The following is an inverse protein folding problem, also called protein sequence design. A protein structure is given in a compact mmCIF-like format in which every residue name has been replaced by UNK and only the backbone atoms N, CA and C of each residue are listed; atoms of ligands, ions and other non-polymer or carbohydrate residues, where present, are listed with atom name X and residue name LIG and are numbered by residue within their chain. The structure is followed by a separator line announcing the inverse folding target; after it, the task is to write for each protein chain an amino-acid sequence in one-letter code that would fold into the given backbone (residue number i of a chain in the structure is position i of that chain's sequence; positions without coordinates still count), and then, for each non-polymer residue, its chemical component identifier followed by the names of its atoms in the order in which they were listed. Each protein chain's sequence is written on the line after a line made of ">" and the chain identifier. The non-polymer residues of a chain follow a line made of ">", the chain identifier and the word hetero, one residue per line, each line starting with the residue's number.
data_IF_022950290464
#
_entry.id   IF_022950290464
#
_cell.length_a   1.000
_cell.length_b   1.000
_cell.length_c   1.000
_cell.angle_alpha   90.00
_cell.angle_beta   90.00
_cell.angle_gamma   90.00
#
_symmetry.space_group_name_H-M   'P 1'
#
loop_
_entity.id
_entity.type
_entity.pdbx_description
1 polymer ?
#
# COMPACT_ATOMS: atom_id res chain seq x y z
N UNK A 1 36.50 -33.16 25.39
CA UNK A 1 35.75 -32.93 23.99
C UNK A 1 34.81 -32.22 23.47
N UNK A 2 35.46 -31.79 22.28
CA UNK A 2 34.86 -30.57 21.57
C UNK A 2 34.13 -30.61 20.26
N UNK A 3 32.53 -30.71 20.92
CA UNK A 3 31.86 -30.69 19.48
C UNK A 3 31.64 -29.69 18.75
N UNK A 4 32.63 -29.70 17.61
CA UNK A 4 32.41 -28.75 16.44
C UNK A 4 31.27 -28.96 16.16
N UNK A 5 30.08 -28.20 16.43
CA UNK A 5 28.51 -28.18 15.21
C UNK A 5 28.87 -27.08 14.65
N UNK A 6 29.09 -27.58 12.98
CA UNK A 6 29.54 -27.05 12.13
C UNK A 6 27.60 -26.99 11.56
N UNK A 7 27.29 -25.94 12.34
CA UNK A 7 25.90 -25.51 11.61
C UNK A 7 26.15 -24.40 10.51
N UNK A 8 26.93 -24.61 9.40
CA UNK A 8 26.41 -24.08 7.76
C UNK A 8 27.73 -24.54 7.03
N UNK A 9 27.04 -25.59 5.91
CA UNK A 9 27.66 -26.55 4.77
C UNK A 9 26.67 -26.34 3.79
N UNK A 10 25.72 -25.37 3.61
CA UNK A 10 24.73 -26.24 2.72
C UNK A 10 24.05 -24.89 1.90
N UNK A 11 25.12 -23.76 2.26
CA UNK A 11 24.55 -23.10 0.71
C UNK A 11 26.07 -22.72 -0.01
N UNK A 12 26.73 -23.68 -0.45
CA UNK A 12 27.61 -24.36 -1.36
C UNK A 12 26.70 -24.36 -2.86
N UNK A 13 25.48 -23.82 -3.29
CA UNK A 13 25.00 -23.94 -4.69
C UNK A 13 25.54 -23.13 -5.56
N UNK A 14 26.49 -22.20 -4.82
CA UNK A 14 27.04 -21.09 -6.25
C UNK A 14 28.59 -22.18 -6.81
N UNK A 15 28.42 -22.34 -8.50
CA UNK A 15 29.25 -22.98 -8.78
C UNK A 15 30.22 -22.51 -8.70
N UNK A 16 31.57 -23.20 -8.08
CA UNK A 16 33.05 -22.30 -7.87
C UNK A 16 33.76 -21.89 -8.95
N UNK A 17 33.17 -21.43 -10.07
CA UNK A 17 33.41 -20.98 -11.55
C UNK A 17 32.56 -19.78 -11.76
N UNK A 18 32.19 -18.86 -11.08
CA UNK A 18 31.63 -17.68 -11.16
C UNK A 18 32.62 -16.72 -10.71
N UNK A 19 33.18 -16.38 -11.68
CA UNK A 19 34.63 -14.95 -11.76
C UNK A 19 33.69 -14.23 -10.70
N UNK A 20 33.96 -13.83 -9.31
CA UNK A 20 33.09 -13.16 -8.43
C UNK A 20 33.59 -11.71 -8.79
N UNK A 21 34.45 -11.39 -9.47
CA UNK A 21 34.95 -9.96 -10.16
C UNK A 21 34.15 -9.34 -11.41
N UNK A 22 33.29 -10.47 -11.87
CA UNK A 22 32.68 -10.25 -13.04
C UNK A 22 31.37 -8.86 -12.90
N UNK A 23 31.34 -8.17 -13.76
CA UNK A 23 30.12 -6.83 -13.52
C UNK A 23 28.81 -7.89 -13.37
N UNK A 24 28.76 -8.43 -14.43
CA UNK A 24 27.36 -9.89 -13.73
C UNK A 24 27.20 -10.03 -12.70
N UNK A 25 27.97 -10.23 -12.27
CA UNK A 25 27.98 -10.99 -10.62
C UNK A 25 27.73 -9.73 -9.33
N UNK A 26 28.15 -8.65 -9.40
CA UNK A 26 28.08 -7.49 -9.12
C UNK A 26 26.80 -6.91 -9.31
N UNK A 27 25.92 -7.17 -10.66
CA UNK A 27 24.73 -6.34 -11.31
C UNK A 27 23.88 -7.70 -10.17
N UNK A 28 23.73 -8.65 -10.11
CA UNK A 28 23.01 -9.70 -9.93
C UNK A 28 22.80 -9.78 -8.38
N UNK A 29 24.22 -9.55 -7.89
CA UNK A 29 23.93 -9.39 -6.35
C UNK A 29 23.56 -8.29 -5.86
N UNK A 30 23.26 -6.82 -5.92
CA UNK A 30 22.65 -5.71 -5.66
C UNK A 30 21.37 -6.30 -6.30
N UNK A 31 20.99 -6.55 -7.63
CA UNK A 31 19.33 -6.84 -7.29
C UNK A 31 19.00 -7.50 -6.72
N UNK A 32 19.49 -9.05 -6.65
CA UNK A 32 19.02 -9.92 -5.16
C UNK A 32 18.53 -8.99 -3.98
N UNK A 33 19.63 -7.96 -3.29
CA UNK A 33 19.51 -7.57 -2.20
C UNK A 33 18.23 -6.23 -2.30
N UNK A 34 17.81 -5.86 -3.35
CA UNK A 34 16.92 -5.61 -3.99
C UNK A 34 15.56 -5.95 -3.79
N UNK A 35 15.37 -7.25 -4.20
CA UNK A 35 14.73 -8.41 -4.04
C UNK A 35 13.93 -8.53 -2.61
N UNK A 36 15.16 -8.92 -1.82
CA UNK A 36 15.10 -9.18 -0.49
C UNK A 36 14.65 -7.79 0.00
N UNK A 37 14.93 -6.65 0.04
CA UNK A 37 14.07 -5.71 0.47
C UNK A 37 12.90 -5.17 0.49
N UNK A 38 12.33 -5.44 -1.40
CA UNK A 38 11.32 -5.73 -1.75
C UNK A 38 10.30 -6.78 -1.91
N UNK A 39 10.78 -7.88 -0.84
CA UNK A 39 9.90 -9.20 -0.96
C UNK A 39 8.39 -8.98 -0.30
N UNK A 40 8.13 -7.82 0.59
CA UNK A 40 6.25 -7.56 1.14
C UNK A 40 5.69 -7.71 0.17
N UNK A 41 6.21 -7.18 -0.94
CA UNK A 41 5.02 -6.18 -1.75
C UNK A 41 4.82 -7.38 -2.85
N UNK A 42 5.80 -8.37 -3.18
CA UNK A 42 6.14 -9.78 -4.17
C UNK A 42 5.13 -10.99 -3.58
N UNK A 43 5.37 -10.86 -2.28
CA UNK A 43 4.45 -12.21 -1.69
C UNK A 43 3.56 -11.97 -1.32
N UNK A 44 2.90 -10.95 -0.85
CA UNK A 44 1.66 -9.94 -0.57
C UNK A 44 0.73 -10.81 -2.21
N UNK A 45 1.27 -11.25 -3.03
CA UNK A 45 0.60 -12.38 -4.03
C UNK A 45 0.10 -13.48 -3.80
N UNK A 46 0.89 -14.30 -2.63
CA UNK A 46 0.71 -15.53 -2.45
C UNK A 46 0.23 -15.58 -0.81
N UNK A 47 -1.10 -15.50 -0.78
CA UNK A 47 -2.19 -15.17 0.14
C UNK A 47 -1.69 -16.76 1.33
N UNK A 48 -0.42 -16.86 1.57
CA UNK A 48 -0.60 -18.20 2.43
C UNK A 48 0.18 -17.97 3.58
N UNK A 49 0.55 -18.46 5.00
CA UNK A 49 1.28 -18.76 6.13
C UNK A 49 2.25 -18.63 5.75
N UNK A 50 2.76 -19.51 5.14
CA UNK A 50 4.26 -19.74 4.63
C UNK A 50 5.33 -18.34 3.99
N UNK A 51 4.75 -17.72 3.34
CA UNK A 51 5.07 -16.40 2.64
C UNK A 51 4.68 -14.92 3.48
N UNK A 52 3.81 -15.20 4.63
CA UNK A 52 3.39 -14.52 5.28
C UNK A 52 5.13 -14.50 6.47
N UNK A 53 4.87 -15.89 6.89
CA UNK A 53 6.08 -16.06 8.07
C UNK A 53 7.32 -15.53 7.43
N UNK A 54 7.95 -16.25 6.43
CA UNK A 54 9.17 -16.05 5.95
C UNK A 54 9.90 -13.99 5.52
N UNK A 55 8.51 -13.55 4.94
CA UNK A 55 8.72 -12.29 4.52
C UNK A 55 9.49 -11.06 5.34
N UNK A 56 9.22 -11.22 7.20
CA UNK A 56 10.00 -9.90 7.86
C UNK A 56 11.53 -10.87 7.89
N UNK A 57 11.93 -12.33 8.09
CA UNK A 57 13.39 -12.93 7.86
C UNK A 57 14.05 -12.41 6.61
N UNK A 58 13.41 -12.49 5.15
CA UNK A 58 14.39 -12.07 4.13
C UNK A 58 14.02 -10.55 3.97
N UNK A 59 13.17 -9.80 4.73
CA UNK A 59 13.84 -8.16 4.83
C UNK A 59 15.04 -8.19 5.74
N UNK A 60 15.19 -8.56 7.45
CA UNK A 60 16.35 -8.60 7.82
C UNK A 60 17.59 -9.28 7.06
N UNK A 61 16.99 -10.52 6.21
CA UNK A 61 18.28 -10.81 5.36
C UNK A 61 18.99 -10.18 4.34
N UNK A 62 18.08 -9.15 3.38
CA UNK A 62 17.94 -8.23 2.87
C UNK A 62 19.23 -6.90 3.30
N UNK A 63 18.41 -6.07 4.85
CA UNK A 63 19.29 -5.22 5.86
C UNK A 63 20.84 -6.11 5.79
N UNK A 64 20.96 -6.97 6.64
CA UNK A 64 22.33 -7.62 6.55
C UNK A 64 23.30 -7.44 5.22
N UNK A 65 22.40 -8.23 4.14
CA UNK A 65 23.12 -7.85 2.31
C UNK A 65 23.85 -6.53 2.57
N UNK A 66 22.48 -5.58 2.53
CA UNK A 66 22.98 -3.94 2.37
C UNK A 66 24.35 -3.50 3.30
N UNK A 67 24.02 -3.82 4.71
CA UNK A 67 25.39 -3.43 5.51
C UNK A 67 26.76 -4.36 5.01
N UNK A 68 26.81 -5.50 4.63
CA UNK A 68 28.21 -5.87 4.02
C UNK A 68 28.46 -5.27 2.36
N UNK A 69 27.27 -4.33 2.20
CA UNK A 69 28.01 -3.97 1.18
C UNK A 69 28.96 -2.74 1.13
N UNK A 70 30.12 -2.48 0.60
CA UNK A 70 31.29 -1.78 1.36
C UNK A 70 31.43 -0.82 0.17
N UNK A 71 30.66 -0.05 -0.80
CA UNK A 71 31.06 0.90 -1.24
C UNK A 71 29.44 1.55 -1.82
N UNK A 72 29.74 2.36 -2.29
CA UNK A 72 28.61 3.81 -2.38
C UNK A 72 27.96 3.66 -3.88
N UNK A 73 28.57 2.74 -4.55
CA UNK A 73 28.22 2.57 -5.73
C UNK A 73 27.19 1.51 -5.99
N UNK A 74 27.74 0.64 -5.04
CA UNK A 74 26.77 -0.66 -4.89
C UNK A 74 25.42 -0.35 -4.13
N UNK A 75 25.33 0.70 -3.14
CA UNK A 75 24.14 1.23 -2.45
C UNK A 75 23.43 1.81 -3.23
N UNK A 76 23.87 2.95 -4.28
CA UNK A 76 23.38 2.67 -5.20
C UNK A 76 22.40 2.38 -6.17
N UNK A 77 22.95 1.35 -6.62
CA UNK A 77 22.48 -0.07 -7.48
C UNK A 77 21.41 -0.56 -6.79
N UNK A 78 21.92 -1.01 -5.18
CA UNK A 78 20.65 -1.56 -4.46
C UNK A 78 19.13 -0.30 -4.46
N UNK A 79 19.57 0.41 -3.93
CA UNK A 79 18.45 1.49 -4.01
C UNK A 79 17.69 2.27 -5.29
N UNK A 80 18.32 1.84 -6.32
CA UNK A 80 17.93 2.43 -7.57
C UNK A 80 17.03 1.47 -7.74
N UNK A 81 17.16 -0.58 -7.96
CA UNK A 81 16.24 -1.48 -7.91
C UNK A 81 15.20 -1.35 -6.74
N UNK A 82 15.51 -0.46 -5.83
CA UNK A 82 14.73 -0.99 -5.11
C UNK A 82 13.24 -0.08 -5.14
N UNK A 83 13.91 1.40 -5.35
CA UNK A 83 12.78 2.46 -6.00
C UNK A 83 12.07 1.92 -7.37
N UNK A 84 12.99 1.21 -8.38
CA UNK A 84 11.92 0.31 -9.47
C UNK A 84 10.97 -0.84 -8.79
N UNK A 85 11.53 -1.68 -8.15
CA UNK A 85 10.35 -2.33 -7.58
C UNK A 85 9.40 -2.19 -6.77
N UNK A 86 9.46 -1.27 -5.85
CA UNK A 86 8.40 -0.49 -5.55
C UNK A 86 7.27 0.25 -6.21
N UNK A 87 7.56 1.24 -7.52
CA UNK A 87 7.21 1.80 -8.19
C UNK A 87 7.29 2.30 -9.77
N UNK A 88 7.36 1.10 -10.01
CA UNK A 88 7.54 0.64 -11.84
C UNK A 88 6.16 0.98 -12.21
N UNK A 89 5.51 0.80 -11.39
CA UNK A 89 3.68 0.76 -12.05
C UNK A 89 3.29 2.14 -12.32
N UNK A 90 3.86 3.29 -11.48
CA UNK A 90 3.46 4.67 -11.78
C UNK A 90 3.57 4.67 -13.03
N UNK A 91 4.54 4.54 -13.55
CA UNK A 91 5.10 5.03 -15.28
C UNK A 91 3.69 4.75 -16.43
N UNK A 92 2.79 3.38 -15.92
CA UNK A 92 1.18 3.21 -16.67
C UNK A 92 0.71 3.93 -16.71
N UNK A 93 0.57 4.85 -15.68
CA UNK A 93 -0.66 5.64 -15.53
C UNK A 93 -0.31 6.63 -16.75
N UNK A 94 1.38 6.80 -17.46
CA UNK A 94 1.24 7.73 -18.78
C UNK A 94 0.83 7.26 -20.17
N UNK A 95 0.31 6.03 -19.93
CA UNK A 95 -0.80 5.72 -21.17
C UNK A 95 -1.52 6.28 -21.51
N UNK A 96 -2.24 6.57 -20.40
CA UNK A 96 -3.63 7.43 -20.49
C UNK A 96 -3.80 8.76 -21.21
N UNK A 97 -2.40 9.55 -20.85
CA UNK A 97 -2.44 10.51 -21.47
C UNK A 97 -1.51 10.61 -22.85
N UNK A 98 -1.23 9.77 -23.58
CA UNK A 98 -0.72 9.18 -24.85
C UNK A 98 0.69 9.91 -24.78
N UNK A 99 1.11 9.51 -23.30
CA UNK A 99 2.68 9.92 -23.31
C UNK A 99 3.44 8.00 -23.00
N UNK A 100 3.54 7.25 -23.51
CA UNK A 100 3.55 5.93 -23.46
C UNK A 100 5.25 5.45 -23.48
N UNK A 101 6.14 6.80 -24.32
CA UNK A 101 7.61 6.76 -23.98
C UNK A 101 7.84 7.29 -22.39
N UNK A 102 6.99 7.65 -21.57
CA UNK A 102 6.85 7.73 -20.14
C UNK A 102 7.06 6.51 -19.64
N UNK A 103 6.39 5.30 -19.80
CA UNK A 103 5.97 4.36 -18.94
C UNK A 103 7.77 3.61 -18.96
N UNK A 104 8.85 3.61 -19.36
CA UNK A 104 10.05 3.30 -18.68
C UNK A 104 11.07 4.20 -18.58
N UNK A 105 10.37 5.80 -18.39
CA UNK A 105 11.14 6.59 -18.20
C UNK A 105 10.77 7.27 -16.49
N UNK A 106 9.82 6.87 -16.29
CA UNK A 106 9.20 7.60 -14.62
C UNK A 106 9.97 6.10 -13.93
N UNK A 107 9.78 4.89 -14.07
CA UNK A 107 10.62 4.12 -13.03
C UNK A 107 12.01 4.32 -13.22
N UNK A 108 12.57 4.46 -13.92
CA UNK A 108 13.96 4.91 -14.18
C UNK A 108 14.38 5.97 -13.11
N UNK A 109 13.83 7.23 -13.49
CA UNK A 109 13.68 8.33 -12.87
C UNK A 109 13.55 8.12 -11.46
N UNK A 110 12.40 7.33 -10.71
CA UNK A 110 12.29 6.96 -8.86
C UNK A 110 13.85 6.36 -8.81
N UNK A 111 13.37 5.36 -9.70
CA UNK A 111 15.27 4.52 -9.35
C UNK A 111 16.36 5.29 -9.26
N UNK A 112 16.51 6.47 -9.87
CA UNK A 112 17.45 7.20 -9.95
C UNK A 112 17.83 8.05 -8.14
N UNK A 113 16.15 8.35 -7.90
CA UNK A 113 15.67 8.91 -6.48
C UNK A 113 16.81 8.19 -5.52
N UNK A 114 15.86 7.12 -5.56
CA UNK A 114 16.14 6.15 -4.73
C UNK A 114 17.66 5.75 -4.28
N UNK A 115 18.63 5.69 -5.52
CA UNK A 115 19.53 5.59 -5.87
C UNK A 115 20.04 6.68 -5.19
N UNK A 116 19.87 7.40 -5.43
CA UNK A 116 21.01 8.37 -4.89
C UNK A 116 20.12 8.59 -3.01
N UNK A 117 19.56 8.37 -2.41
CA UNK A 117 19.26 8.40 -1.22
C UNK A 117 19.92 7.27 -0.35
N UNK A 118 19.70 6.31 -1.10
CA UNK A 118 21.21 4.99 -0.48
C UNK A 118 22.19 5.42 -0.34
N UNK A 119 23.07 6.44 -1.97
CA UNK A 119 24.18 6.23 -1.95
C UNK A 119 24.50 7.52 -0.37
N UNK A 120 23.99 8.09 -0.17
CA UNK A 120 23.75 9.33 0.60
C UNK A 120 23.71 8.99 2.33
N UNK A 121 23.10 7.72 1.96
CA UNK A 121 23.16 7.07 3.46
C UNK A 121 24.18 6.44 3.62
N UNK A 122 25.08 5.81 2.22
CA UNK A 122 26.50 4.93 2.45
C UNK A 122 27.40 6.47 3.19
N UNK A 123 27.52 7.74 2.51
CA UNK A 123 28.70 8.31 3.21
C UNK A 123 28.46 9.38 4.65
N UNK A 124 27.22 8.12 5.24
CA UNK A 124 27.33 8.01 6.84
C UNK A 124 28.68 7.25 7.20
N UNK A 125 29.55 8.01 8.21
CA UNK A 125 30.58 7.27 8.75
C UNK A 125 30.31 5.98 9.81
N UNK A 126 29.88 5.31 10.02
CA UNK A 126 28.76 4.21 10.71
C UNK A 126 28.22 3.53 10.50
N UNK A 127 28.25 2.08 10.21
CA UNK A 127 27.65 1.23 9.91
C UNK A 127 26.37 1.16 10.35
N UNK A 128 26.07 1.69 12.00
CA UNK A 128 24.80 2.06 12.38
C UNK A 128 23.67 3.34 12.34
N UNK A 129 24.79 4.28 11.89
CA UNK A 129 24.66 5.55 11.04
C UNK A 129 23.48 5.22 9.77
N UNK A 130 24.08 4.72 8.89
CA UNK A 130 24.05 4.54 7.42
C UNK A 130 22.44 3.62 7.53
N UNK A 131 22.36 2.54 8.68
CA UNK A 131 21.19 1.71 8.68
C UNK A 131 20.42 2.62 9.48
N UNK A 132 20.54 3.73 10.22
CA UNK A 132 19.61 4.78 10.67
C UNK A 132 18.55 5.58 9.41
N UNK A 133 20.17 5.62 9.13
CA UNK A 133 19.66 6.78 7.28
C UNK A 133 18.70 5.77 6.51
N UNK A 134 18.69 4.46 6.10
CA UNK A 134 18.05 3.76 5.60
C UNK A 134 16.34 3.80 6.27
N UNK A 135 16.72 3.75 7.47
CA UNK A 135 15.23 3.79 7.97
C UNK A 135 14.78 4.66 7.67
N UNK A 136 15.06 5.80 7.96
CA UNK A 136 14.71 7.16 7.34
C UNK A 136 14.13 7.90 6.38
N UNK A 137 14.61 7.09 5.57
CA UNK A 137 13.90 6.86 4.29
C UNK A 137 12.78 6.86 3.86
N UNK A 138 11.66 6.14 5.04
CA UNK A 138 10.28 6.21 5.11
C UNK A 138 9.82 7.29 5.77
N UNK A 139 10.83 8.38 5.62
CA UNK A 139 10.05 9.68 6.22
C UNK A 139 10.23 10.58 4.98
N UNK A 140 11.11 10.70 4.11
CA UNK A 140 11.43 10.91 2.99
C UNK A 140 10.72 10.86 1.48
N UNK A 141 9.86 11.77 1.75
CA UNK A 141 8.51 11.73 0.97
C UNK A 141 9.26 12.59 -0.77
N UNK A 142 9.77 11.81 -1.95
CA UNK A 142 10.54 12.55 -2.65
C UNK A 142 9.00 13.01 -3.93
N UNK A 143 8.81 14.31 -4.29
CA UNK A 143 7.85 14.82 -4.99
C UNK A 143 6.58 14.82 -4.71
N UNK A 144 6.55 14.83 -2.64
CA UNK A 144 5.14 14.79 -2.03
C UNK A 144 4.54 13.29 -1.81
N UNK A 145 5.19 12.65 -2.72
CA UNK A 145 5.19 10.69 -2.33
C UNK A 145 5.15 10.02 -1.87
N UNK A 146 4.04 9.47 -0.82
CA UNK A 146 4.65 9.05 0.97
C UNK A 146 4.28 7.13 1.04
N UNK A 147 4.51 6.48 -0.44
CA UNK A 147 4.39 5.16 -0.25
C UNK A 147 5.34 4.55 0.14
N UNK A 148 6.59 5.16 0.14
CA UNK A 148 7.99 4.40 0.73
C UNK A 148 8.15 4.21 2.06
N UNK A 149 7.93 3.26 2.76
CA UNK A 149 7.16 2.85 4.37
C UNK A 149 8.19 1.19 4.92
N UNK A 150 8.86 1.45 5.40
CA UNK A 150 9.40 0.11 6.08
C UNK A 150 7.87 -0.74 7.24
N UNK A 151 7.54 -0.05 7.02
CA UNK A 151 6.24 -0.75 7.87
C UNK A 151 5.80 -1.47 7.22
N UNK A 152 5.71 -2.19 6.02
CA UNK A 152 5.50 -3.21 5.37
C UNK A 152 5.82 -4.32 5.80
N UNK A 153 7.25 -4.03 6.23
CA UNK A 153 7.51 -5.62 6.69
C UNK A 153 7.01 -6.56 7.82
N UNK A 154 6.13 -5.44 8.89
CA UNK A 154 5.76 -5.81 9.64
C UNK A 154 4.19 -6.03 9.63
N UNK A 155 3.84 -6.25 8.58
CA UNK A 155 2.40 -6.29 8.03
C UNK A 155 2.27 -8.27 8.21
N UNK A 156 3.39 -8.69 7.89
CA UNK A 156 3.10 -10.17 8.38
C UNK A 156 3.78 -10.78 9.09
N UNK A 157 3.73 -12.24 9.46
CA UNK A 157 5.13 -12.89 10.63
C UNK A 157 4.76 -12.46 12.12
N UNK A 158 5.81 -12.88 12.70
CA UNK A 158 5.86 -11.68 13.89
C UNK A 158 5.62 -10.67 14.49
N UNK A 159 6.56 -9.84 13.97
CA UNK A 159 6.60 -8.52 14.76
C UNK A 159 5.54 -7.52 14.30
N UNK A 160 5.62 -6.61 15.57
CA UNK A 160 4.49 -5.40 16.23
C UNK A 160 4.14 -4.94 14.90
N UNK A 161 3.08 -4.44 13.90
CA UNK A 161 2.96 -3.55 13.29
C UNK A 161 2.94 -1.99 13.68
N UNK A 162 4.24 -1.88 13.68
CA UNK A 162 4.66 -0.54 15.27
C UNK A 162 5.88 -0.06 14.44
N UNK A 163 6.49 1.01 14.51
CA UNK A 163 7.94 1.65 15.07
C UNK A 163 8.88 0.56 15.66
N UNK A 164 8.24 0.07 16.84
CA UNK A 164 8.48 -0.66 18.07
C UNK A 164 8.91 -2.12 17.03
N UNK A 165 8.07 -2.69 15.92
CA UNK A 165 8.75 -3.98 15.33
C UNK A 165 9.43 -3.72 14.45
N UNK A 166 9.64 -2.39 13.60
CA UNK A 166 10.59 -2.43 12.62
C UNK A 166 11.41 -2.26 12.90
N UNK A 167 11.78 -0.79 14.43
CA UNK A 167 13.29 -0.85 15.22
C UNK A 167 13.99 -2.04 15.19
N UNK A 168 12.97 -3.54 16.14
CA UNK A 168 13.56 -4.59 16.24
C UNK A 168 14.03 -4.99 14.51
N UNK A 169 13.29 -5.42 13.72
CA UNK A 169 13.61 -5.44 12.25
C UNK A 169 15.32 -4.86 11.88
N UNK A 170 15.45 -4.03 11.95
CA UNK A 170 16.84 -3.01 11.97
C UNK A 170 17.87 -3.58 12.85
N UNK A 171 17.59 -3.30 14.31
CA UNK A 171 18.42 -3.45 15.31
C UNK A 171 19.02 -5.24 14.91
N UNK A 172 18.12 -5.89 14.81
CA UNK A 172 18.59 -7.92 14.62
C UNK A 172 18.99 -8.12 13.18
N UNK A 173 18.71 -7.24 12.03
CA UNK A 173 19.69 -6.54 11.09
C UNK A 173 21.11 -6.29 11.55
N UNK A 174 21.34 -5.20 12.19
CA UNK A 174 22.81 -4.84 12.82
C UNK A 174 23.67 -5.45 13.19
N UNK A 175 22.87 -6.23 14.27
CA UNK A 175 23.95 -7.04 15.45
C UNK A 175 24.05 -8.23 14.46
N UNK A 176 22.91 -9.19 13.82
CA UNK A 176 23.64 -10.26 12.33
C UNK A 176 24.58 -9.71 12.19
N UNK A 177 24.66 -8.12 11.29
CA UNK A 177 26.08 -7.95 10.60
C UNK A 177 27.48 -7.84 11.82
N UNK A 178 26.86 -6.85 12.61
CA UNK A 178 28.03 -6.84 14.08
C UNK A 178 29.29 -7.95 13.81
N UNK A 179 30.21 -7.55 13.80
CA UNK A 179 31.56 -8.71 13.75
C UNK A 179 32.29 -8.70 15.19
N UNK A 180 32.02 -7.70 15.90
CA UNK A 180 32.73 -7.01 17.40
C UNK A 180 32.55 -7.99 18.31
N UNK A 181 31.40 -8.43 18.62
CA UNK A 181 30.49 -8.83 19.74
C UNK A 181 30.98 -10.63 19.50
N UNK A 182 30.89 -11.12 20.42
CA UNK A 182 30.77 -12.57 20.57
C UNK A 182 29.68 -13.42 20.23
N UNK A 183 30.40 -14.54 19.65
CA UNK A 183 28.63 -15.11 19.44
C UNK A 183 27.59 -15.52 20.33
N UNK A 184 27.76 -15.70 21.56
CA UNK A 184 26.68 -15.75 22.64
C UNK A 184 26.27 -14.15 23.10
N UNK A 185 26.93 -13.24 23.22
CA UNK A 185 26.19 -12.09 23.18
C UNK A 185 25.27 -11.15 22.22
N UNK A 186 25.94 -11.99 21.39
CA UNK A 186 24.78 -11.46 19.87
C UNK A 186 23.61 -12.10 19.63
N UNK A 187 23.79 -13.70 19.94
CA UNK A 187 22.29 -14.69 20.00
C UNK A 187 21.31 -13.66 21.16
N UNK A 188 22.12 -13.43 22.14
CA UNK A 188 21.36 -13.20 23.40
C UNK A 188 20.20 -11.44 23.06
N UNK A 189 21.21 -11.01 22.36
CA UNK A 189 20.41 -9.47 21.81
C UNK A 189 20.06 -9.60 21.20
N UNK A 190 19.93 -10.81 19.87
CA UNK A 190 19.27 -10.70 18.88
C UNK A 190 17.42 -11.17 19.14
N UNK A 191 18.00 -12.40 20.26
CA UNK A 191 16.90 -12.88 20.73
C UNK A 191 15.69 -12.12 22.06
N UNK A 192 16.72 -11.04 22.46
CA UNK A 192 15.94 -9.74 23.17
C UNK A 192 15.34 -8.96 22.18
N UNK A 193 15.81 -8.93 21.05
CA UNK A 193 15.33 -7.96 20.18
C UNK A 193 13.67 -8.40 19.32
N UNK A 194 14.09 -9.71 19.30
CA UNK A 194 13.46 -10.46 18.56
C UNK A 194 11.72 -10.60 19.42
N UNK A 195 11.89 -10.86 20.38
CA UNK A 195 11.14 -10.85 22.03
C UNK A 195 10.35 -9.30 22.00
N UNK A 196 11.21 -8.42 22.20
CA UNK A 196 10.77 -6.75 22.16
C UNK A 196 10.25 -6.42 20.81
N UNK A 197 10.27 -7.02 19.60
CA UNK A 197 9.90 -6.75 18.69
C UNK A 197 8.54 -7.19 18.22
N UNK A 198 8.54 -8.42 18.78
CA UNK A 198 7.14 -9.28 18.84
C UNK A 198 5.94 -8.76 18.71
N UNK A 199 4.91 -8.85 18.54
CA UNK A 199 3.30 -9.20 18.68
C UNK A 199 2.07 -9.75 19.71
N UNK A 200 2.74 -9.54 21.10
CA UNK A 200 1.64 -9.95 21.84
C UNK A 200 0.56 -9.97 22.09
N UNK A 201 -0.29 -8.84 21.58
CA UNK A 201 -1.94 -8.56 21.38
C UNK A 201 -2.15 -8.26 20.22
N UNK A 202 -3.35 -8.40 20.27
CA UNK A 202 -4.38 -7.97 18.78
C UNK A 202 -4.97 -6.54 19.30
N UNK A 203 -4.63 -5.42 18.22
CA UNK A 203 -5.82 -5.06 18.26
C UNK A 203 -7.06 -4.80 18.00
N UNK A 204 -7.90 -4.38 18.85
CA UNK A 204 -9.44 -4.77 18.51
C UNK A 204 -9.82 -3.30 17.70
N UNK A 205 -10.77 -3.99 16.48
CA UNK A 205 -11.42 -2.47 15.93
C UNK A 205 -13.00 -2.83 15.66
N UNK A 206 -13.06 -1.13 15.94
CA UNK A 206 -14.81 -1.41 15.44
C UNK A 206 -15.13 -1.99 13.93
N UNK A 207 -16.19 -2.70 13.91
CA UNK A 207 -16.73 -2.75 12.42
C UNK A 207 -17.72 -2.16 12.35
N UNK A 208 -18.44 -2.12 11.18
CA UNK A 208 -19.32 -1.72 11.00
C UNK A 208 -20.63 -2.65 11.29
N UNK A 209 -21.67 -1.96 12.03
CA UNK A 209 -23.02 -2.47 12.40
C UNK A 209 -23.93 -2.59 11.62
N UNK A 210 -24.12 -2.21 10.35
CA UNK A 210 -24.91 -2.57 8.87
C UNK A 210 -24.66 -3.50 8.33
N UNK A 211 -25.59 -4.21 7.97
CA UNK A 211 -25.81 -5.48 6.86
C UNK A 211 -25.04 -4.48 5.54
N UNK A 212 -23.88 -4.70 4.62
CA UNK A 212 -22.91 -4.16 3.85
C UNK A 212 -22.97 -4.60 2.83
N UNK A 213 -22.80 -4.39 1.36
CA UNK A 213 -22.45 -4.73 0.06
C UNK A 213 -21.13 -3.74 -0.32
N UNK A 214 -19.91 -4.60 -0.58
CA UNK A 214 -19.31 -3.44 -1.56
C UNK A 214 -19.19 -4.03 -2.84
N UNK A 215 -19.27 -2.73 -3.64
CA UNK A 215 -19.19 -3.22 -5.57
C UNK A 215 -17.88 -2.66 -5.80
N UNK A 216 -17.27 -3.82 -6.63
CA UNK A 216 -16.39 -3.98 -7.61
C UNK A 216 -16.88 -3.72 -8.81
N UNK A 217 -16.78 -2.69 -9.55
CA UNK A 217 -17.15 -2.39 -11.26
C UNK A 217 -16.28 -3.18 -12.21
N UNK A 218 -14.74 -3.55 -11.87
CA UNK A 218 -14.26 -3.76 -12.65
C UNK A 218 -14.10 -3.54 -14.66
N UNK A 219 -14.42 -1.78 -14.45
CA UNK A 219 -13.95 -1.06 -15.69
C UNK A 219 -13.07 -0.35 -16.00
N UNK A 220 -13.13 -1.08 -16.67
CA UNK A 220 -10.92 -0.76 -17.30
C UNK A 220 -11.39 1.05 -17.46
N UNK A 221 -9.56 1.43 -17.26
CA UNK A 221 -9.54 3.34 -17.20
C UNK A 221 -10.29 3.76 -18.18
N UNK A 222 -9.73 3.12 -19.60
CA UNK A 222 -10.09 3.88 -20.89
C UNK A 222 -11.41 3.80 -21.42
N UNK A 223 -12.31 2.63 -21.11
CA UNK A 223 -13.44 2.96 -20.96
C UNK A 223 -14.60 3.62 -20.30
N UNK A 224 -14.32 3.61 -18.91
CA UNK A 224 -14.73 4.65 -17.71
C UNK A 224 -15.51 5.87 -17.77
N UNK A 225 -14.80 6.69 -18.73
CA UNK A 225 -14.39 8.07 -18.74
C UNK A 225 -15.29 8.62 -20.09
N UNK A 226 -15.51 7.72 -21.38
CA UNK A 226 -15.72 7.77 -22.56
C UNK A 226 -17.46 7.79 -22.43
N UNK A 227 -17.91 9.21 -23.66
CA UNK A 227 -19.14 9.64 -23.36
C UNK A 227 -20.69 8.20 -23.61
N UNK A 228 -20.19 7.90 -24.72
CA UNK A 228 -21.02 6.74 -24.70
C UNK A 228 -21.49 5.76 -23.70
N UNK A 229 -20.28 5.09 -22.54
CA UNK A 229 -20.37 4.45 -21.65
C UNK A 229 -21.11 4.64 -20.45
N UNK A 230 -21.17 6.03 -19.95
CA UNK A 230 -21.65 6.98 -19.50
C UNK A 230 -22.36 6.30 -18.77
N UNK A 231 -23.79 6.36 -19.75
CA UNK A 231 -25.10 5.80 -19.41
C UNK A 231 -25.17 4.32 -18.74
N UNK A 232 -24.42 3.32 -19.48
CA UNK A 232 -25.19 2.02 -19.35
C UNK A 232 -23.98 1.35 -18.13
N UNK A 233 -22.76 2.39 -17.97
CA UNK A 233 -22.10 2.12 -16.73
C UNK A 233 -23.20 2.60 -15.36
N UNK A 234 -23.88 3.86 -15.41
CA UNK A 234 -24.49 4.12 -14.21
C UNK A 234 -25.69 3.51 -14.26
N UNK A 235 -26.73 2.73 -15.45
CA UNK A 235 -27.74 1.78 -15.26
C UNK A 235 -26.85 0.60 -14.97
N UNK A 236 -26.01 0.20 -14.84
CA UNK A 236 -25.42 -1.01 -14.11
C UNK A 236 -25.42 -0.97 -12.98
N UNK A 237 -24.64 0.23 -12.38
CA UNK A 237 -24.73 0.68 -10.90
C UNK A 237 -25.95 0.50 -10.06
N UNK A 238 -27.07 1.37 -11.19
CA UNK A 238 -28.19 1.00 -10.39
C UNK A 238 -28.84 -0.55 -10.40
N UNK A 239 -28.54 -0.91 -11.19
CA UNK A 239 -28.88 -2.45 -11.04
C UNK A 239 -28.36 -3.02 -9.71
N UNK A 240 -27.36 -2.58 -9.36
CA UNK A 240 -26.47 -3.22 -8.69
C UNK A 240 -26.84 -3.00 -6.86
N UNK A 241 -27.27 -1.61 -7.11
CA UNK A 241 -28.04 -1.12 -6.00
C UNK A 241 -28.94 -1.58 -5.45
N UNK A 242 -29.89 -1.98 -6.82
CA UNK A 242 -31.36 -2.82 -6.67
C UNK A 242 -31.62 -4.05 -5.90
N UNK A 243 -30.39 -4.67 -6.50
CA UNK A 243 -30.14 -5.83 -5.91
C UNK A 243 -29.33 -6.26 -4.41
N UNK A 244 -28.78 -5.06 -4.11
CA UNK A 244 -28.71 -4.92 -2.87
C UNK A 244 -29.66 -4.80 -1.78
N UNK A 245 -30.49 -3.94 -2.29
CA UNK A 245 -31.96 -3.85 -1.57
C UNK A 245 -32.40 -5.10 -1.22
N UNK A 246 -32.68 -5.92 -2.50
CA UNK A 246 -33.53 -7.25 -2.97
C UNK A 246 -32.93 -8.20 -1.35
N UNK A 247 -31.19 -8.24 -1.59
CA UNK A 247 -30.76 -8.87 -0.79
C UNK A 247 -30.96 -8.44 1.04
N UNK A 248 -31.72 -7.54 0.84
CA UNK A 248 -31.82 -6.87 2.59
C UNK A 248 -30.50 -6.22 2.91
N UNK A 249 -29.98 -5.82 2.12
CA UNK A 249 -28.61 -4.96 2.52
C UNK A 249 -28.77 -3.58 3.04
N UNK A 250 -28.64 -3.06 4.22
CA UNK A 250 -28.34 -1.69 4.67
C UNK A 250 -27.89 -0.59 4.01
N UNK A 251 -26.66 -0.78 3.29
CA UNK A 251 -25.58 -0.04 2.88
C UNK A 251 -25.13 -0.71 2.00
N UNK A 252 -24.92 -0.06 0.59
CA UNK A 252 -24.09 -0.02 -0.60
C UNK A 252 -22.84 1.14 -0.32
N UNK A 253 -21.99 0.37 -0.55
CA UNK A 253 -20.66 1.14 -0.86
C UNK A 253 -19.56 0.49 -2.05
N UNK A 254 -19.43 1.73 -3.28
CA UNK A 254 -19.18 1.64 -4.67
C UNK A 254 -18.16 2.59 -4.75
N UNK A 255 -17.21 2.18 -5.77
CA UNK A 255 -15.86 2.87 -5.78
C UNK A 255 -15.44 4.51 -6.47
N UNK A 256 -14.29 4.43 -6.22
CA UNK A 256 -14.43 6.03 -6.46
C UNK A 256 -14.49 6.30 -7.88
N UNK A 257 -15.20 7.27 -8.31
CA UNK A 257 -15.59 7.62 -9.66
C UNK A 257 -16.36 6.64 -10.21
N UNK A 258 -17.20 6.35 -9.24
CA UNK A 258 -18.12 5.36 -9.74
C UNK A 258 -19.14 5.51 -10.74
N UNK A 259 -19.83 6.94 -10.75
CA UNK A 259 -20.40 8.01 -11.44
C UNK A 259 -19.41 8.47 -12.06
N UNK A 260 -18.40 8.79 -13.32
CA UNK A 260 -17.80 9.51 -14.06
C UNK A 260 -18.00 10.62 -14.34
N UNK A 261 -18.92 11.49 -13.60
CA UNK A 261 -19.12 12.61 -14.37
C UNK A 261 -19.24 13.65 -13.10
N UNK A 262 -20.28 14.66 -12.61
CA UNK A 262 -20.60 15.41 -11.84
C UNK A 262 -21.91 14.79 -11.32
N UNK A 263 -22.23 14.73 -10.63
CA UNK A 263 -23.68 14.05 -10.13
C UNK A 263 -24.63 14.94 -9.75
N UNK A 264 -24.47 15.77 -9.46
CA UNK A 264 -25.41 17.33 -8.65
C UNK A 264 -26.49 17.66 -10.33
N UNK A 265 -27.66 17.30 -9.69
CA UNK A 265 -28.82 18.19 -10.68
C UNK A 265 -29.12 17.42 -11.68
N UNK A 266 -28.44 16.33 -12.01
CA UNK A 266 -28.47 14.97 -12.76
C UNK A 266 -29.77 14.09 -12.46
N UNK A 267 -30.51 13.28 -13.12
CA UNK A 267 -31.42 12.20 -12.89
C UNK A 267 -31.00 10.64 -12.15
N UNK A 268 -29.20 10.41 -12.13
CA UNK A 268 -28.70 9.86 -11.18
C UNK A 268 -29.14 10.22 -9.77
N UNK A 269 -28.47 11.36 -9.53
CA UNK A 269 -29.10 12.31 -7.94
C UNK A 269 -29.81 12.08 -7.72
N UNK A 270 -31.12 11.96 -8.39
CA UNK A 270 -32.80 11.87 -8.09
C UNK A 270 -33.06 10.40 -7.48
N UNK A 271 -32.71 9.68 -8.80
CA UNK A 271 -32.87 8.45 -8.25
C UNK A 271 -32.27 7.88 -7.27
N UNK A 272 -30.88 8.08 -6.74
CA UNK A 272 -30.02 7.91 -5.88
C UNK A 272 -30.71 8.30 -4.28
N UNK A 273 -31.30 9.55 -4.02
CA UNK A 273 -31.90 10.03 -3.14
C UNK A 273 -32.95 9.40 -3.01
N UNK A 274 -33.93 8.71 -4.09
CA UNK A 274 -35.38 7.71 -4.00
C UNK A 274 -35.06 6.68 -3.35
N UNK A 275 -33.87 5.94 -4.31
CA UNK A 275 -33.16 4.68 -3.40
C UNK A 275 -32.67 4.80 -1.96
N UNK A 276 -32.30 5.79 -2.00
CA UNK A 276 -31.80 6.16 -0.08
C UNK A 276 -32.50 6.00 0.88
N UNK A 277 -33.98 5.76 0.76
CA UNK A 277 -35.19 5.42 1.73
C UNK A 277 -34.51 4.11 1.80
N UNK A 278 -34.59 3.31 1.05
CA UNK A 278 -34.88 1.52 1.52
C UNK A 278 -33.15 0.98 1.62
N UNK A 279 -31.75 2.21 0.91
CA UNK A 279 -30.43 1.61 1.71
C UNK A 279 -29.56 2.87 1.85
N UNK A 280 -29.04 2.28 2.77
CA UNK A 280 -27.62 3.90 2.54
C UNK A 280 -26.88 3.30 1.30
N UNK A 281 -26.58 4.70 0.53
CA UNK A 281 -25.72 4.66 -0.83
C UNK A 281 -24.14 5.42 -0.78
N UNK A 282 -23.25 5.20 -0.49
CA UNK A 282 -21.78 5.51 -0.74
C UNK A 282 -21.40 5.08 -2.07
N UNK A 283 -20.96 6.31 -3.34
CA UNK A 283 -20.37 5.87 -4.30
C UNK A 283 -19.34 7.58 -4.55
N UNK A 284 -18.34 7.16 -5.24
CA UNK A 284 -17.39 8.26 -6.14
C UNK A 284 -18.67 9.02 -7.27
N UNK A 285 -18.11 10.30 -6.74
CA UNK A 285 -18.55 10.96 -8.37
C UNK A 285 -17.35 12.47 -8.27
N UNK A 286 -17.36 13.25 -9.30
CA UNK A 286 -17.40 14.27 -9.48
C UNK A 286 -18.18 15.32 -8.85
N UNK A 287 -17.98 16.12 -8.32
CA UNK A 287 -18.26 17.30 -7.57
C UNK A 287 -17.91 18.64 -8.33
N UNK A 288 -18.61 19.76 -9.39
CA UNK A 288 -18.08 20.88 -9.75
C UNK A 288 -19.08 21.90 -8.92
N UNK A 289 -18.11 22.70 -8.00
CA UNK A 289 -18.63 24.07 -7.24
C UNK A 289 -18.03 24.96 -8.39
N UNK A 290 -18.69 26.12 -8.68
CA UNK A 290 -18.08 27.06 -9.77
C UNK A 290 -16.94 27.10 -10.70
N UNK A 291 -15.75 27.65 -10.00
CA UNK A 291 -14.73 27.10 -11.20
C UNK A 291 -13.93 25.54 -10.77
N UNK A 292 -14.27 24.95 -9.51
CA UNK A 292 -13.45 24.09 -9.22
C UNK A 292 -14.36 22.58 -9.23
N UNK A 293 -13.34 21.66 -9.76
CA UNK A 293 -13.66 20.36 -9.61
C UNK A 293 -12.91 18.91 -8.74
N UNK A 294 -14.11 18.80 -7.71
CA UNK A 294 -13.36 17.79 -6.79
C UNK A 294 -13.80 16.27 -7.39
N UNK A 295 -12.73 15.24 -6.98
CA UNK A 295 -13.20 14.19 -6.76
C UNK A 295 -13.88 13.75 -5.61
N UNK A 296 -15.07 13.15 -5.51
CA UNK A 296 -15.87 13.17 -4.26
C UNK A 296 -16.88 11.93 -3.88
N UNK A 297 -16.82 11.70 -2.35
CA UNK A 297 -17.85 10.53 -2.31
C UNK A 297 -19.19 11.43 -1.65
N UNK A 298 -19.87 11.11 -2.19
CA UNK A 298 -21.32 11.14 -2.22
C UNK A 298 -21.54 9.67 -1.47
N UNK A 299 -22.44 10.51 -0.56
CA UNK A 299 -23.54 9.43 0.99
C UNK A 299 -24.63 9.87 0.90
N UNK A 300 -25.58 9.08 0.23
CA UNK A 300 -27.05 8.72 0.34
C UNK A 300 -27.91 8.90 1.55
N UNK A 301 -28.44 8.96 2.19
CA UNK A 301 -29.66 8.14 2.92
C UNK A 301 -30.83 9.19 3.66
N UNK A 302 -31.92 8.07 3.76
CA UNK A 302 -33.11 8.84 3.49
C UNK A 302 -33.53 10.26 2.65
N UNK A 303 -33.41 10.24 1.69
CA UNK A 303 -33.46 11.09 0.58
C UNK A 303 -32.43 12.02 0.55
N UNK A 304 -31.49 12.66 1.90
CA UNK A 304 -30.85 14.03 1.85
C UNK A 304 -29.17 12.80 1.16
N UNK A 305 -28.43 13.83 1.06
CA UNK A 305 -26.99 13.67 0.40
C UNK A 305 -26.24 14.39 1.15
N UNK A 306 -25.03 14.21 1.46
CA UNK A 306 -23.98 14.48 1.87
C UNK A 306 -22.81 14.33 1.05
N UNK A 307 -21.79 15.59 0.70
CA UNK A 307 -21.09 15.34 -0.28
C UNK A 307 -19.50 15.43 0.17
N UNK A 308 -18.27 14.96 0.55
CA UNK A 308 -16.57 14.98 0.95
C UNK A 308 -16.00 14.46 -0.15
N UNK A 309 -15.07 15.88 -0.19
CA UNK A 309 -14.56 16.39 -1.17
C UNK A 309 -13.06 15.70 -1.25
N UNK A 310 -12.13 15.03 -1.60
CA UNK A 310 -10.58 14.42 -1.35
C UNK A 310 -9.78 15.50 -1.22
N UNK A 311 -8.83 15.25 -0.32
CA UNK A 311 -8.26 16.31 0.13
C UNK A 311 -6.71 16.34 0.24
N UNK A 312 -6.35 14.60 -0.04
CA UNK A 312 -4.86 14.45 -0.39
C UNK A 312 -5.09 14.16 -1.85
N UNK A 313 -4.95 14.73 -2.68
CA UNK A 313 -4.52 14.10 -3.90
C UNK A 313 -2.80 13.68 -4.21
N UNK A 314 -3.49 13.14 -5.05
CA UNK A 314 -2.25 12.34 -6.08
C UNK A 314 -0.94 12.92 -6.83
N UNK A 315 -0.05 13.28 -6.44
CA UNK A 315 1.12 13.81 -7.19
C UNK A 315 0.93 13.35 -8.96
N UNK A 316 1.35 14.46 -9.43
CA UNK A 316 1.11 14.33 -11.23
C UNK A 316 -0.03 13.81 -11.87
N UNK A 317 -1.42 13.29 -10.66
CA UNK A 317 -2.11 12.32 -11.47
C UNK A 317 -3.32 13.32 -10.95
N UNK A 318 -3.54 13.94 -9.75
CA UNK A 318 -4.60 14.62 -9.47
C UNK A 318 -4.12 16.20 -9.36
N UNK A 319 -2.84 16.99 -8.84
CA UNK A 319 -2.35 17.97 -8.58
C UNK A 319 -0.50 17.88 -9.39
N UNK A 320 -0.32 18.93 -9.76
CA UNK A 320 1.03 18.94 -10.32
C UNK A 320 1.66 20.16 -9.16
N UNK A 321 2.52 19.21 -8.44
CA UNK A 321 2.95 20.03 -7.00
C UNK A 321 4.47 21.09 -7.06
N UNK A 322 5.26 20.25 -8.29
CA UNK A 322 6.09 21.53 -8.82
C UNK A 322 6.30 21.39 -10.07
N UNK A 323 6.95 23.17 -10.85
CA UNK A 323 6.76 23.22 -12.28
C UNK A 323 5.32 23.26 -12.85
N UNK A 324 4.92 23.70 -12.52
CA UNK A 324 3.24 23.57 -12.99
C UNK A 324 3.22 24.08 -14.39
N UNK A 325 3.95 25.42 -14.41
CA UNK A 325 4.03 26.08 -16.06
C UNK A 325 4.55 25.21 -16.61
N UNK A 326 6.05 25.03 -16.22
CA UNK A 326 6.47 23.73 -17.43
C UNK A 326 5.96 22.16 -17.86
N UNK A 327 5.14 21.85 -16.84
CA UNK A 327 4.65 20.30 -16.63
C UNK A 327 3.35 20.64 -17.69
N UNK A 328 2.54 21.68 -17.35
CA UNK A 328 1.21 21.82 -18.15
C UNK A 328 2.02 22.31 -19.78
N UNK A 329 2.71 23.05 -20.09
CA UNK A 329 3.13 23.46 -21.52
C UNK A 329 3.58 22.11 -22.20
N UNK A 330 4.65 21.48 -21.64
CA UNK A 330 4.98 20.32 -22.68
C UNK A 330 4.69 18.94 -21.83
N UNK A 331 3.94 18.83 -21.30
CA UNK A 331 3.55 17.14 -20.71
C UNK A 331 1.87 17.03 -20.51
N UNK A 332 1.19 18.36 -19.88
CA UNK A 332 0.04 17.90 -19.49
C UNK A 332 -0.91 19.05 -19.57
N UNK A 333 -1.26 19.47 -21.05
CA UNK A 333 -1.95 20.45 -20.97
C UNK A 333 -3.13 20.92 -21.47
N UNK A 334 -3.66 19.52 -21.15
CA UNK A 334 -5.85 19.25 -20.83
C UNK A 334 -5.60 18.89 -19.82
N UNK A 335 -5.06 18.54 -18.58
CA UNK A 335 -5.47 18.07 -17.32
C UNK A 335 -6.02 19.07 -16.69
N UNK A 336 -7.16 18.85 -16.23
CA UNK A 336 -7.60 19.58 -15.23
C UNK A 336 -7.48 18.97 -13.84
N UNK A 337 -6.73 20.13 -12.91
CA UNK A 337 -6.23 19.82 -11.48
C UNK A 337 -7.30 19.74 -10.63
N UNK A 338 -7.57 18.64 -9.81
CA UNK A 338 -8.47 19.09 -9.11
C UNK A 338 -8.64 19.77 -7.86
N UNK A 339 -9.81 20.28 -7.22
CA UNK A 339 -9.23 21.37 -5.93
C UNK A 339 -9.27 20.25 -4.33
N UNK A 340 -8.85 20.72 -3.80
CA UNK A 340 -8.33 19.90 -2.50
C UNK A 340 -9.86 20.64 -1.44
N UNK A 341 -10.08 19.72 -0.76
CA UNK A 341 -11.11 19.43 -0.03
C UNK A 341 -11.16 19.91 1.08
N UNK A 342 -11.65 19.61 2.34
CA UNK A 342 -11.23 19.52 3.97
C UNK A 342 -10.28 18.28 4.21
N UNK A 343 -9.49 18.85 5.11
CA UNK A 343 -8.61 17.69 5.92
C UNK A 343 -9.63 16.97 6.98
N UNK A 344 -9.46 15.51 6.82
CA UNK A 344 -9.94 14.44 7.71
C UNK A 344 -11.68 14.61 7.15
N UNK A 345 -12.05 14.46 6.26
CA UNK A 345 -13.47 14.41 6.31
C UNK A 345 -14.28 12.76 6.84
N UNK A 346 -14.53 13.09 7.54
CA UNK A 346 -15.74 12.35 8.63
C UNK A 346 -17.12 12.54 8.33
N UNK A 347 -18.05 12.18 8.64
CA UNK A 347 -19.50 11.31 8.80
C UNK A 347 -19.95 10.67 9.86
N UNK A 348 -20.92 10.66 9.72
CA UNK A 348 -22.12 10.39 10.95
C UNK A 348 -22.85 8.79 10.35
N UNK A 349 -22.54 7.90 10.26
CA UNK A 349 -23.28 6.36 9.65
C UNK A 349 -23.94 5.73 11.04
N UNK A 350 -25.58 6.24 11.26
CA UNK A 350 -26.29 5.71 12.72
C UNK A 350 -25.47 6.06 14.14
N UNK A 351 -25.04 5.38 14.63
CA UNK A 351 -24.35 5.53 16.00
C UNK A 351 -22.64 5.75 15.85
N UNK A 352 -22.35 5.74 14.63
CA UNK A 352 -20.71 5.23 14.25
C UNK A 352 -20.05 6.62 13.40
N UNK A 353 -18.80 6.74 13.57
CA UNK A 353 -18.11 7.64 13.09
C UNK A 353 -17.28 7.09 12.23
N UNK A 354 -17.07 7.23 10.73
CA UNK A 354 -16.65 7.29 9.71
C UNK A 354 -15.67 8.31 9.17
N UNK A 355 -14.50 7.67 8.82
CA UNK A 355 -13.39 8.15 8.10
C UNK A 355 -13.57 7.81 6.64
N UNK A 356 -14.19 9.09 5.87
CA UNK A 356 -14.11 8.98 4.34
C UNK A 356 -12.55 8.79 4.10
N UNK A 357 -11.95 8.39 2.86
CA UNK A 357 -10.98 8.22 2.47
C UNK A 357 -11.12 7.76 0.76
N UNK A 358 -10.50 8.30 -0.42
CA UNK A 358 -10.27 8.79 -1.15
C UNK A 358 -9.28 7.69 -2.52
N UNK A 359 -8.90 6.74 -2.34
CA UNK A 359 -7.33 6.03 -3.19
C UNK A 359 -6.45 6.14 -2.30
N UNK A 360 -5.94 7.27 -2.73
CA UNK A 360 -4.37 7.77 -2.24
C UNK A 360 -4.96 8.49 -0.12
N UNK A 361 -5.78 8.59 -0.66
CA UNK A 361 -6.41 9.17 1.11
C UNK A 361 -5.84 7.47 1.89
N UNK A 362 -6.60 7.14 1.74
CA UNK A 362 -6.34 5.33 2.29
C UNK A 362 -4.73 4.99 2.44
N UNK A 363 -3.91 5.58 2.45
CA UNK A 363 -2.93 4.77 2.81
C UNK A 363 -1.59 6.09 3.41
N UNK A 364 -2.98 7.19 4.02
CA UNK A 364 -2.26 8.39 4.90
C UNK A 364 -2.29 8.16 6.29
N UNK A 365 -1.39 7.83 6.81
CA UNK A 365 -1.56 7.76 8.07
C UNK A 365 -2.51 9.03 8.85
N UNK A 366 -2.33 10.08 8.38
CA UNK A 366 -3.22 10.84 9.55
C UNK A 366 -4.95 10.36 9.47
N UNK A 367 -5.43 9.60 8.54
CA UNK A 367 -6.57 9.05 8.17
C UNK A 367 -6.97 8.04 9.53
N UNK A 368 -5.90 7.51 9.89
CA UNK A 368 -5.88 6.55 11.08
C UNK A 368 -5.97 7.07 12.42
N UNK A 369 -5.29 7.93 12.43
CA UNK A 369 -5.34 8.47 13.65
C UNK A 369 -6.68 9.13 14.34
N UNK A 370 -6.84 8.96 15.44
CA UNK A 370 -8.32 9.28 15.72
C UNK A 370 -9.40 8.63 14.92
N UNK A 371 -9.67 7.50 13.83
CA UNK A 371 -10.03 7.16 13.33
C UNK A 371 -10.89 5.33 14.06
N UNK A 372 -11.37 5.28 14.27
CA UNK A 372 -12.02 3.58 14.35
C UNK A 372 -12.53 2.72 13.05
N UNK A 373 -13.68 3.40 12.13
CA UNK A 373 -13.69 2.61 10.68
C UNK A 373 -13.63 3.99 9.87
N UNK A 374 -12.85 3.35 8.60
CA UNK A 374 -12.74 3.70 7.58
C UNK A 374 -13.35 3.30 5.88
N UNK A 375 -13.85 3.85 5.42
CA UNK A 375 -14.68 3.69 4.39
C UNK A 375 -13.67 3.96 3.27
N UNK A 376 -13.55 3.45 2.71
CA UNK A 376 -12.18 3.87 1.31
C UNK A 376 -13.02 3.53 0.27
N UNK A 377 -13.01 4.51 -1.11
CA UNK A 377 -13.03 3.94 -2.54
C UNK A 377 -12.20 4.45 -3.12
N UNK A 378 -11.43 2.92 -4.46
CA UNK A 378 -10.49 3.42 -5.04
C UNK A 378 -10.52 3.18 -6.51
N UNK A 379 -9.75 4.07 -7.34
CA UNK A 379 -9.95 3.03 -8.84
C UNK A 379 -8.64 3.05 -9.21
N UNK A 380 -8.38 1.47 -9.04
CA UNK A 380 -6.82 0.70 -9.12
C UNK A 380 -6.85 0.27 -10.50
N UNK A 381 -7.96 0.40 -11.28
CA UNK A 381 -7.60 0.47 -12.79
C UNK A 381 -6.39 1.29 -13.72
N UNK A 382 -6.56 2.24 -13.31
CA UNK A 382 -4.91 3.25 -13.67
C UNK A 382 -3.91 2.16 -13.96
N UNK A 383 -3.86 1.03 -12.73
CA UNK A 383 -2.75 0.16 -12.81
C UNK A 383 -3.06 -1.16 -13.20
N UNK A 384 -3.79 -1.35 -14.24
CA UNK A 384 -4.03 -2.76 -14.53
C UNK A 384 -2.87 -3.56 -14.34
N UNK A 385 -2.65 -4.50 -14.15
CA UNK A 385 -1.94 -6.01 -13.94
C UNK A 385 -0.32 -5.85 -13.31
N UNK A 386 -0.28 -4.70 -12.30
CA UNK A 386 0.47 -4.06 -11.74
C UNK A 386 0.72 -4.18 -10.03
N UNK A 387 1.85 -4.35 -9.33
CA UNK A 387 1.99 -4.44 -7.43
C UNK A 387 1.28 -3.03 -7.02
N UNK A 388 0.84 -2.33 -8.21
CA UNK A 388 0.30 -1.09 -6.74
C UNK A 388 -1.00 -1.39 -5.96
N UNK A 389 -2.27 -2.26 -6.28
CA UNK A 389 -2.51 -2.59 -5.17
C UNK A 389 -2.46 -2.98 -4.01
N UNK A 390 -1.36 -4.11 -4.59
CA UNK A 390 -0.62 -5.09 -3.48
C UNK A 390 0.13 -4.13 -1.94
N UNK A 391 0.60 -2.84 -2.91
CA UNK A 391 1.32 -1.97 -2.27
C UNK A 391 0.63 -1.47 -1.15
N UNK A 392 -0.96 -0.78 -1.73
CA UNK A 392 -1.49 0.36 -1.17
C UNK A 392 -2.39 -0.78 0.06
N UNK A 393 -2.98 -2.29 -0.50
CA UNK A 393 -3.32 -2.87 0.57
C UNK A 393 -2.09 -3.04 2.09
N UNK A 394 -1.02 -2.97 1.77
CA UNK A 394 0.29 -3.33 2.83
C UNK A 394 0.24 -1.92 3.44
N UNK A 395 -0.07 -0.92 2.68
CA UNK A 395 0.07 0.64 3.87
C UNK A 395 -1.43 0.59 4.41
N UNK A 396 -2.10 -0.38 4.10
CA UNK A 396 -3.02 -0.05 4.60
C UNK A 396 -3.01 -0.87 5.68
N UNK A 397 -2.70 -2.00 5.45
CA UNK A 397 -2.87 -3.44 6.68
C UNK A 397 -1.82 -2.65 7.81
N UNK A 398 -0.77 -1.87 7.40
CA UNK A 398 0.24 -1.14 8.28
C UNK A 398 -0.64 -0.67 9.33
N UNK A 399 -1.06 0.48 8.70
CA UNK A 399 -1.80 1.75 9.55
C UNK A 399 -2.90 1.39 10.13
N UNK A 400 -4.11 -0.14 9.38
CA UNK A 400 -5.02 -0.25 10.34
C UNK A 400 -4.14 -0.77 11.66
N UNK A 401 -3.22 -2.02 11.50
CA UNK A 401 -3.12 -2.62 12.49
C UNK A 401 -2.21 -1.59 13.76
N UNK A 402 -1.54 -0.52 13.14
CA UNK A 402 -1.22 0.50 14.13
C UNK A 402 -1.61 1.16 14.86
N UNK A 403 -2.80 1.17 14.70
CA UNK A 403 -3.90 1.94 15.01
C UNK A 403 -5.43 1.25 15.37
N UNK A 404 -5.18 0.17 15.37
CA UNK A 404 -6.30 -0.17 15.75
C UNK A 404 -7.71 -0.25 14.88
N UNK A 405 -7.91 0.06 13.35
CA UNK A 405 -8.41 0.49 12.64
C UNK A 405 -8.95 -0.36 11.66
N UNK A 406 -10.58 -0.60 11.31
CA UNK A 406 -11.00 -1.49 10.25
C UNK A 406 -11.06 -0.34 9.23
N UNK A 407 -10.99 -1.40 8.06
CA UNK A 407 -10.92 -0.34 6.49
C UNK A 407 -11.93 -1.42 5.75
N UNK A 408 -12.95 -0.18 5.20
CA UNK A 408 -13.85 -1.27 3.89
C UNK A 408 -13.19 -0.86 2.77
N UNK A 409 -13.10 -1.30 1.89
CA UNK A 409 -12.65 -0.78 0.76
C UNK A 409 -13.01 -1.39 -0.44
N UNK A 410 -13.89 -0.12 -1.32
CA UNK A 410 -14.66 -0.92 -2.45
C UNK A 410 -13.15 0.08 -3.48
N UNK A 411 -13.40 -1.49 -4.71
CA UNK A 411 -12.30 -0.94 -5.79
C UNK A 411 -13.46 -1.31 -7.54
N UNK A 412 -12.53 -0.45 -8.17
CA UNK A 412 -12.73 -0.41 -9.65
C UNK A 412 -11.39 -1.45 -9.78
N UNK A 413 -11.42 -1.83 -10.44
CA UNK A 413 -10.67 -3.05 -11.54
C UNK A 413 -10.00 -3.97 -10.44
N UNK A 414 -9.83 -4.01 -8.92
CA UNK A 414 -9.23 -4.96 -8.29
C UNK A 414 -10.21 -5.15 -7.17
N UNK A 415 -9.88 -6.37 -6.28
CA UNK A 415 -10.74 -6.91 -5.53
C UNK A 415 -10.90 -6.00 -4.03
N UNK A 416 -12.30 -6.19 -3.55
CA UNK A 416 -13.08 -5.57 -2.37
C UNK A 416 -12.39 -5.99 -1.59
N UNK A 417 -11.64 -5.48 -0.37
CA UNK A 417 -10.83 -6.20 0.57
C UNK A 417 -11.74 -5.61 1.91
N UNK A 418 -11.69 -5.96 3.08
CA UNK A 418 -12.35 -5.57 4.08
C UNK A 418 -10.64 -5.73 5.07
N UNK A 419 -10.47 -4.99 5.42
CA UNK A 419 -8.91 -4.98 6.50
C UNK A 419 -9.23 -4.68 7.68
N UNK A 420 -8.62 -5.41 8.72
CA UNK A 420 -8.97 -5.56 10.21
C UNK A 420 -7.83 -5.77 10.84
N UNK A 421 -7.30 -5.04 11.96
CA UNK A 421 -5.82 -5.22 12.61
C UNK A 421 -5.39 -6.38 12.67
N UNK A 422 -3.91 -6.46 12.40
CA UNK A 422 -3.32 -7.45 12.21
C UNK A 422 -3.61 -8.64 13.76
N UNK A 423 -4.06 -9.82 12.90
CA UNK A 423 -4.33 -11.36 14.08
C UNK A 423 -2.55 -11.58 14.46
N UNK A 424 -2.34 -12.55 15.44
CA UNK A 424 -1.53 -13.50 15.91
C UNK A 424 -0.95 -14.27 15.13
N UNK A 425 -0.48 -14.08 14.36
CA UNK A 425 0.43 -15.41 13.46
C UNK A 425 0.36 -16.85 14.57
N UNK A 426 0.53 -17.09 15.63
CA UNK A 426 0.20 -18.35 16.04
C UNK A 426 -1.21 -19.00 16.24
N UNK A 427 -2.08 -17.93 16.16
CA UNK A 427 -3.88 -18.28 15.97
C UNK A 427 -4.06 -19.09 14.51
N UNK A 428 -3.49 -17.85 13.42
CA UNK A 428 -3.43 -18.52 11.82
C UNK A 428 -2.50 -20.17 11.93
N UNK A 429 -1.60 -20.46 12.50
CA UNK A 429 -0.65 -21.29 12.82
C UNK A 429 -1.97 -22.05 13.28
N UNK A 430 -2.12 -22.31 14.26
CA UNK A 430 -3.12 -23.15 15.43
C UNK A 430 -4.70 -23.57 14.65
N UNK A 431 -5.00 -22.50 13.49
CA UNK A 431 -6.05 -22.64 12.50
C UNK A 431 -6.16 -23.37 11.39
N UNK A 432 -4.91 -23.49 11.29
CA UNK A 432 -4.14 -24.33 9.79
C UNK A 432 -3.93 -25.65 10.49
N UNK A 433 -3.60 -26.00 11.27
CA UNK A 433 -2.98 -27.15 11.73
C UNK A 433 -4.18 -28.00 12.20
N UNK A 434 -5.76 -27.25 12.62
CA UNK A 434 -6.86 -27.80 13.13
C UNK A 434 -7.25 -28.54 12.18
N UNK A 435 -7.58 -27.03 10.85
CA UNK A 435 -7.70 -27.77 9.55
C UNK A 435 -7.12 -29.14 8.81
N UNK A 436 -5.80 -29.20 8.86
CA UNK A 436 -5.25 -30.15 8.39
C UNK A 436 -5.56 -31.25 8.91
N UNK A 437 -5.77 -31.32 10.31
CA UNK A 437 -6.01 -32.89 11.13
C UNK A 437 -7.74 -32.91 11.37
N UNK A 438 -8.31 -31.97 10.82
CA UNK A 438 -9.75 -32.42 10.71
C UNK A 438 -9.86 -33.03 9.79
N UNK A 439 -9.32 -32.05 8.84
CA UNK A 439 -9.59 -33.19 7.11
C UNK A 439 -9.29 -34.46 6.68
N UNK A 440 -8.88 -34.71 7.76
CA UNK A 440 -8.27 -36.78 7.65
C UNK A 440 -9.19 -37.31 8.87
N UNK A 441 -9.83 -37.02 8.85
CA UNK A 441 -11.28 -37.71 9.50
C UNK A 441 -12.26 -37.81 8.67
#
# INVERSE_FOLDING_TARGET
>A
MKLKLNFLPYFSFIPKKLNTNSIIFKIIKVFFIAILLSNSIYLSFFENIFTQTISPFLAIWGLVLLLKSKNSTQYFWIGFFVGILWFWWIGLSSIYFNLNYLVPIIPIIIGFIYGLLFRLCYLLKFDFLRLCGIFCISFIHPLGFDWFNWGIFTVYGFFDPSYRGIICIFLIAYFIYEGYISRYYKIAIVLILFFSGFQYNEKQAQTLNLNYKLINTNISQDQKFLQENLKSNSDILLQDIIQAINEKKELIILPETAFAFDLKNTKYELMLKELSYKITIITGAFNVEKDHTYNSTYIFKKGNVYILNKHFLVPFGEEIPFFKGLIKKYFLKNIEEFSKGPIQSKYKLDDQIITNAICYEATKEQNYQNSQIIIALSNNAWFNNSSEYKLQQLLMKFYASKYGVSVYHATNGKENIVILPKKLLSENWKNLFKEMFDSKK
#
